data_IF_539948982224
#
_entry.id   IF_539948982224
#
_cell.length_a   1.000
_cell.length_b   1.000
_cell.length_c   1.000
_cell.angle_alpha   90.00
_cell.angle_beta   90.00
_cell.angle_gamma   90.00
#
_symmetry.space_group_name_H-M   'P 1'
#
loop_
_entity.id
_entity.type
_entity.pdbx_description
1 polymer ?
#
# COMPACT_ATOMS: atom_id res chain seq x y z
N UNK A 1 -2.75 15.53 39.71
CA UNK A 1 -3.98 15.74 38.37
C UNK A 1 -3.40 15.07 37.32
N UNK A 2 -3.82 13.78 36.62
CA UNK A 2 -2.79 13.37 35.56
C UNK A 2 -3.38 14.44 34.03
N UNK A 3 -2.57 14.79 33.60
CA UNK A 3 -2.48 15.46 31.68
C UNK A 3 -2.82 13.95 31.11
N UNK A 4 -4.53 13.80 31.03
CA UNK A 4 -4.74 12.69 29.76
C UNK A 4 -4.43 13.21 28.78
N UNK A 5 -3.35 13.25 28.36
CA UNK A 5 -2.66 13.50 26.83
C UNK A 5 -3.80 13.25 25.67
N UNK A 6 -4.26 14.54 24.95
CA UNK A 6 -5.06 14.14 24.13
C UNK A 6 -4.48 12.76 23.08
N UNK A 7 -5.82 12.52 22.36
CA UNK A 7 -5.21 10.88 22.03
C UNK A 7 -4.85 11.28 20.41
N UNK A 8 -3.36 10.15 20.27
CA UNK A 8 -2.25 10.55 19.30
C UNK A 8 -3.19 10.25 18.01
N UNK A 9 -4.44 11.09 17.36
CA UNK A 9 -4.99 10.80 16.39
C UNK A 9 -4.19 11.58 15.27
N UNK A 10 -3.29 12.65 15.28
CA UNK A 10 -2.64 13.34 14.65
C UNK A 10 -1.67 12.24 13.75
N UNK A 11 -1.07 11.75 14.53
CA UNK A 11 0.22 10.79 13.90
C UNK A 11 -0.57 9.39 12.69
N UNK A 12 -1.62 8.62 14.20
CA UNK A 12 -2.56 8.00 13.01
C UNK A 12 -3.13 8.08 11.68
N UNK A 13 -3.64 9.45 12.09
CA UNK A 13 -3.87 10.22 10.35
C UNK A 13 -2.72 10.28 9.73
N UNK A 14 -1.76 10.85 9.55
CA UNK A 14 -0.49 11.19 8.68
C UNK A 14 -0.10 9.69 8.38
N UNK A 15 -0.12 8.57 9.20
CA UNK A 15 0.60 7.45 8.53
C UNK A 15 -0.31 6.64 7.38
N UNK A 16 -1.62 6.97 8.04
CA UNK A 16 -2.85 5.93 7.19
C UNK A 16 -3.29 7.34 6.12
N UNK A 17 -2.55 8.79 5.87
CA UNK A 17 -2.34 9.12 4.80
C UNK A 17 -1.25 8.70 3.72
N UNK A 18 -0.37 8.66 5.14
CA UNK A 18 1.27 8.28 3.57
C UNK A 18 0.91 6.86 2.87
N UNK A 19 -0.07 5.71 3.54
CA UNK A 19 -0.27 4.57 3.14
C UNK A 19 -1.51 4.55 1.89
N UNK A 20 -2.26 5.47 2.12
CA UNK A 20 -3.28 5.87 1.04
C UNK A 20 -2.14 6.70 -0.30
N UNK A 21 -1.76 7.21 0.29
CA UNK A 21 -0.76 8.10 -1.15
C UNK A 21 0.22 6.47 -2.18
N UNK A 22 0.76 6.19 -1.10
CA UNK A 22 1.39 4.84 -1.85
C UNK A 22 0.40 3.98 -2.63
N UNK A 23 -0.48 3.56 -2.06
CA UNK A 23 -1.98 2.80 -2.46
C UNK A 23 -2.76 3.37 -3.44
N UNK A 24 -2.27 4.77 -3.35
CA UNK A 24 -3.53 5.26 -4.70
C UNK A 24 -2.36 5.79 -5.96
N UNK A 25 -0.97 5.79 -5.76
CA UNK A 25 0.10 5.61 -6.77
C UNK A 25 0.29 4.50 -7.15
N UNK A 26 0.22 3.56 -6.61
CA UNK A 26 -0.12 1.54 -7.30
C UNK A 26 -1.58 1.18 -8.17
N UNK A 27 -2.44 1.84 -7.15
CA UNK A 27 -3.43 2.12 -8.09
C UNK A 27 -3.72 3.04 -9.57
N UNK A 28 -3.50 4.18 -9.61
CA UNK A 28 -3.26 4.88 -10.51
C UNK A 28 -2.27 4.16 -11.52
N UNK A 29 -1.40 3.53 -11.51
CA UNK A 29 -0.16 2.98 -12.46
C UNK A 29 -0.87 1.85 -12.64
N UNK A 30 -1.57 1.36 -12.10
CA UNK A 30 -2.20 -0.20 -12.87
C UNK A 30 -3.79 -0.25 -13.26
N UNK A 31 -4.48 1.33 -13.02
CA UNK A 31 -5.53 1.56 -13.69
C UNK A 31 -5.04 2.04 -15.03
N UNK A 32 -4.49 2.66 -15.53
CA UNK A 32 -3.87 3.79 -16.26
C UNK A 32 -2.14 3.82 -16.62
N UNK A 33 -2.10 2.51 -16.82
CA UNK A 33 -0.07 2.61 -17.54
C UNK A 33 0.17 3.53 -18.38
N UNK A 34 1.28 4.08 -17.43
CA UNK A 34 1.75 5.44 -19.06
C UNK A 34 1.43 4.20 -20.66
N UNK A 35 1.82 5.52 -21.95
CA UNK A 35 1.37 5.07 -22.72
C UNK A 35 2.96 4.26 -23.02
N UNK A 36 2.89 3.17 -23.92
CA UNK A 36 3.68 1.99 -23.94
C UNK A 36 4.64 1.54 -23.19
N UNK A 37 4.25 1.58 -21.75
CA UNK A 37 4.69 0.60 -20.44
C UNK A 37 4.72 -0.54 -20.76
N UNK A 38 5.96 -1.20 -20.21
CA UNK A 38 5.88 -2.65 -20.14
C UNK A 38 5.55 -3.46 -18.27
N UNK A 39 5.34 -3.99 -18.37
CA UNK A 39 5.23 -4.70 -16.64
C UNK A 39 6.72 -4.60 -16.16
N UNK A 40 7.40 -4.70 -16.54
CA UNK A 40 8.78 -4.52 -15.94
C UNK A 40 9.21 -3.06 -15.52
N UNK A 41 8.64 -2.18 -16.45
CA UNK A 41 9.31 -0.66 -16.42
C UNK A 41 7.81 -0.23 -14.58
N UNK A 42 6.48 -0.86 -14.91
CA UNK A 42 5.75 -1.04 -13.53
C UNK A 42 6.35 -1.17 -12.28
N UNK A 43 6.75 -2.64 -12.44
CA UNK A 43 7.73 -3.46 -11.98
C UNK A 43 8.34 -2.52 -10.91
N UNK A 44 9.49 -2.05 -11.10
CA UNK A 44 10.49 -1.04 -10.88
C UNK A 44 9.96 0.05 -10.20
N UNK A 45 8.42 0.57 -9.99
CA UNK A 45 7.85 1.67 -9.52
C UNK A 45 6.85 0.96 -7.90
N UNK A 46 6.97 -0.54 -8.36
CA UNK A 46 6.23 -1.15 -6.91
C UNK A 46 7.38 -1.63 -6.19
N UNK A 47 8.21 -2.04 -6.37
CA UNK A 47 9.79 -2.02 -5.72
C UNK A 47 10.22 -1.00 -4.54
N UNK A 48 9.73 0.11 -5.43
CA UNK A 48 10.17 1.13 -4.56
C UNK A 48 9.26 1.62 -3.49
N UNK A 49 7.87 0.96 -3.94
CA UNK A 49 6.75 1.64 -2.89
C UNK A 49 7.22 0.51 -1.71
N UNK A 50 7.32 -0.93 -1.57
CA UNK A 50 7.45 -2.14 -0.61
C UNK A 50 8.35 -1.44 0.12
N UNK A 51 9.25 -1.06 0.27
CA UNK A 51 10.36 -0.55 1.50
C UNK A 51 9.75 0.69 1.95
N UNK A 52 9.07 1.35 1.59
CA UNK A 52 8.31 2.63 2.16
C UNK A 52 7.23 2.51 2.98
N UNK A 53 6.03 1.23 2.55
CA UNK A 53 4.98 0.30 3.16
C UNK A 53 5.68 -0.41 4.03
N UNK A 54 7.27 -1.03 4.36
CA UNK A 54 7.56 -1.77 5.47
C UNK A 54 7.96 -0.89 6.83
N UNK A 55 8.74 0.34 6.18
CA UNK A 55 9.29 1.83 7.28
C UNK A 55 8.03 1.87 7.73
N UNK A 56 6.73 2.33 7.03
CA UNK A 56 5.71 2.82 7.76
C UNK A 56 5.18 1.79 9.09
N UNK A 57 5.01 0.21 8.49
CA UNK A 57 4.80 -0.63 9.69
C UNK A 57 5.71 -1.15 10.71
N UNK A 58 6.59 -0.60 10.36
CA UNK A 58 8.14 -0.66 12.00
C UNK A 58 7.90 0.77 12.45
N UNK A 59 7.77 1.52 12.16
CA UNK A 59 7.18 2.99 13.14
C UNK A 59 6.04 2.53 14.00
N UNK A 60 5.02 1.77 13.39
CA UNK A 60 3.60 1.60 13.73
C UNK A 60 3.87 0.22 14.70
N UNK A 61 4.60 -0.54 14.83
CA UNK A 61 5.16 -1.50 15.78
C UNK A 61 6.01 -1.00 16.88
N UNK A 62 6.87 0.01 16.49
CA UNK A 62 7.99 0.22 17.50
C UNK A 62 7.60 1.72 18.44
N UNK A 63 6.34 2.27 18.31
CA UNK A 63 5.50 3.28 18.89
C UNK A 63 4.85 3.07 20.01
N UNK A 64 5.55 3.30 20.69
CA UNK A 64 5.05 3.48 22.55
C UNK A 64 3.46 3.54 22.31
N UNK A 65 2.62 2.73 22.54
CA UNK A 65 1.24 2.97 22.64
C UNK A 65 0.87 3.85 24.29
N UNK A 66 1.33 3.73 25.57
CA UNK A 66 1.22 3.97 26.32
C UNK A 66 -0.09 2.91 26.90
N UNK A 67 -0.59 2.93 27.70
CA UNK A 67 -2.10 2.03 28.09
C UNK A 67 -3.02 2.37 27.50
N UNK A 68 -2.94 2.70 26.72
CA UNK A 68 -4.31 2.61 25.50
C UNK A 68 -4.40 1.27 24.47
N UNK A 69 -5.45 0.73 24.81
CA UNK A 69 -5.47 -0.56 23.82
C UNK A 69 -6.54 -0.28 22.63
N UNK A 70 -6.82 0.86 22.69
CA UNK A 70 -7.21 0.96 21.66
C UNK A 70 -6.55 1.75 20.12
N UNK A 71 -5.41 2.36 20.68
CA UNK A 71 -4.53 2.90 19.70
C UNK A 71 -3.40 1.60 19.58
N UNK A 72 -3.13 0.57 20.48
CA UNK A 72 -2.65 -0.18 19.88
C UNK A 72 -2.88 -1.45 18.96
N UNK A 73 -4.36 -1.27 18.89
CA UNK A 73 -5.02 -2.16 17.51
C UNK A 73 -5.40 -1.62 16.22
N UNK A 74 -5.31 -0.08 16.40
CA UNK A 74 -5.46 0.56 15.10
C UNK A 74 -4.12 0.63 14.52
N UNK A 75 -3.13 0.23 15.02
CA UNK A 75 -1.39 0.99 14.64
C UNK A 75 -1.04 -0.25 14.33
N UNK A 76 -1.62 -1.38 15.05
CA UNK A 76 -1.20 -3.21 14.48
C UNK A 76 -2.32 -3.32 13.03
N UNK A 77 -3.39 -2.76 12.99
CA UNK A 77 -3.82 -3.14 11.50
C UNK A 77 -3.81 -2.10 10.28
N UNK A 78 -2.77 -0.77 11.04
CA UNK A 78 -1.92 -0.01 9.92
C UNK A 78 -0.99 -0.81 9.27
N UNK A 79 0.00 -1.25 10.60
CA UNK A 79 1.01 -1.83 10.49
C UNK A 79 1.04 -3.61 9.48
N UNK A 80 0.11 -4.17 9.75
CA UNK A 80 -0.70 -5.16 9.13
C UNK A 80 -0.80 -4.80 7.59
N UNK A 81 -1.78 -4.00 7.26
CA UNK A 81 -2.20 -3.25 6.02
C UNK A 81 -0.67 -2.73 5.26
N UNK A 82 -0.28 -2.23 6.06
CA UNK A 82 1.14 -1.79 5.10
C UNK A 82 1.92 -3.34 4.82
N UNK A 83 2.28 -3.60 5.13
CA UNK A 83 3.03 -5.28 5.19
C UNK A 83 2.63 -5.70 4.15
N UNK A 84 1.17 -6.29 3.88
CA UNK A 84 0.60 -6.71 3.37
C UNK A 84 0.32 -5.78 1.79
N UNK A 85 0.53 -4.60 1.66
CA UNK A 85 0.94 -3.91 0.54
C UNK A 85 2.17 -4.59 -0.11
N UNK A 86 2.84 -3.96 0.91
CA UNK A 86 4.37 -4.43 0.62
C UNK A 86 5.01 -5.44 -0.11
N UNK A 87 4.38 -6.81 0.68
CA UNK A 87 4.25 -7.83 -0.02
C UNK A 87 4.00 -8.46 -1.40
N UNK A 88 2.47 -7.84 -1.60
CA UNK A 88 2.02 -7.77 -2.67
C UNK A 88 2.54 -7.17 -3.82
N UNK A 89 3.32 -6.12 -3.89
CA UNK A 89 4.22 -5.20 -4.47
C UNK A 89 5.30 -5.77 -5.01
N UNK A 90 6.05 -6.51 -3.72
CA UNK A 90 7.60 -6.98 -4.31
C UNK A 90 7.31 -8.66 -5.34
N UNK A 91 6.07 -9.02 -4.94
CA UNK A 91 5.79 -10.13 -5.48
C UNK A 91 5.48 -10.01 -7.10
N UNK A 92 4.00 -8.89 -7.05
CA UNK A 92 3.74 -8.38 -8.46
C UNK A 92 5.33 -7.66 -9.32
N UNK A 93 6.17 -7.21 -8.65
CA UNK A 93 7.66 -6.78 -9.18
C UNK A 93 7.98 -8.03 -9.69
N UNK A 94 8.54 -9.36 -8.94
CA UNK A 94 8.93 -10.34 -9.17
C UNK A 94 8.49 -10.87 -10.28
N UNK A 95 7.00 -10.78 -10.37
CA UNK A 95 6.40 -12.03 -11.62
C UNK A 95 6.71 -10.92 -12.66
N UNK A 96 6.70 -9.77 -12.92
CA UNK A 96 6.40 -8.75 -14.33
C UNK A 96 7.85 -8.82 -14.29
N UNK A 97 8.95 -8.39 -13.55
CA UNK A 97 10.03 -7.91 -13.91
C UNK A 97 11.34 -8.35 -15.25
N UNK A 98 10.84 -9.99 -15.78
CA UNK A 98 11.14 -9.94 -16.92
C UNK A 98 10.05 -9.58 -18.34
N UNK A 99 9.33 -9.12 -17.95
CA UNK A 99 8.16 -8.50 -19.16
C UNK A 99 8.95 -7.24 -19.53
N UNK A 100 9.54 -7.09 -20.63
CA UNK A 100 10.25 -6.26 -21.17
C UNK A 100 9.14 -5.57 -22.33
N UNK A 101 8.33 -6.19 -22.91
CA UNK A 101 7.40 -6.11 -24.30
C UNK A 101 6.01 -4.80 -23.13
N UNK A 102 5.54 -4.14 -24.35
CA UNK A 102 4.73 -3.25 -23.98
C UNK A 102 3.37 -4.31 -23.48
N UNK A 103 2.68 -3.58 -22.56
CA UNK A 103 1.06 -4.46 -21.84
C UNK A 103 0.40 -4.42 -23.45
N UNK A 104 0.48 -3.93 -23.98
CA UNK A 104 -0.41 -3.94 -25.47
C UNK A 104 -0.32 -4.84 -26.79
N UNK A 105 0.76 -5.84 -25.98
CA UNK A 105 1.45 -6.63 -27.27
C UNK A 105 2.21 -7.88 -26.34
N UNK A 106 2.08 -7.98 -24.91
CA UNK A 106 2.47 -8.91 -24.75
C UNK A 106 2.12 -10.70 -24.91
N UNK A 107 3.15 -11.42 -25.14
CA UNK A 107 2.77 -12.58 -25.36
C UNK A 107 1.77 -13.53 -24.68
N UNK A 108 1.12 -14.19 -25.02
CA UNK A 108 0.26 -15.22 -23.84
C UNK A 108 0.66 -15.49 -22.33
N UNK A 109 1.92 -15.97 -22.23
CA UNK A 109 2.65 -16.36 -21.18
C UNK A 109 2.24 -14.97 -20.20
N UNK A 110 3.11 -13.94 -21.00
CA UNK A 110 3.68 -13.03 -20.18
C UNK A 110 2.30 -11.81 -19.99
N UNK A 111 1.14 -11.83 -20.83
CA UNK A 111 -0.03 -11.73 -20.65
C UNK A 111 -0.88 -11.99 -18.93
N UNK A 112 -0.62 -13.30 -19.23
CA UNK A 112 -1.42 -14.13 -17.82
C UNK A 112 -0.68 -13.72 -16.78
N UNK A 113 0.66 -13.59 -16.81
CA UNK A 113 1.63 -13.88 -15.36
C UNK A 113 1.27 -12.31 -15.31
N UNK A 114 1.27 -10.59 -16.14
CA UNK A 114 0.84 -9.58 -16.03
C UNK A 114 -0.29 -9.41 -15.38
N UNK A 115 -1.43 -10.29 -15.68
CA UNK A 115 -3.37 -9.99 -15.55
C UNK A 115 -2.90 -10.47 -14.04
N UNK A 116 -2.28 -11.91 -13.72
CA UNK A 116 -2.23 -12.29 -12.54
C UNK A 116 -1.86 -11.50 -10.84
N UNK A 117 -0.64 -10.78 -11.71
CA UNK A 117 0.06 -9.89 -11.01
C UNK A 117 -0.63 -8.15 -10.51
N UNK A 118 -1.39 -7.89 -11.84
CA UNK A 118 -2.11 -7.10 -11.31
C UNK A 118 -3.49 -6.86 -11.23
N UNK A 119 -3.84 -8.13 -10.76
CA UNK A 119 -5.47 -8.49 -9.84
C UNK A 119 -5.19 -8.71 -9.04
N UNK A 120 -4.07 -9.51 -8.16
CA UNK A 120 -3.69 -9.49 -6.87
C UNK A 120 -3.05 -7.93 -6.52
N UNK A 121 -2.79 -7.67 -7.26
CA UNK A 121 -1.77 -6.12 -6.69
C UNK A 121 -3.04 -5.03 -6.44
N UNK A 122 -4.11 -5.20 -7.27
CA UNK A 122 -5.11 -4.07 -7.77
C UNK A 122 -6.20 -4.38 -6.43
N UNK A 123 -6.28 -5.85 -6.03
CA UNK A 123 -7.60 -6.44 -5.35
C UNK A 123 -7.00 -5.76 -3.82
N UNK A 124 -5.67 -6.12 -3.46
CA UNK A 124 -4.60 -5.81 -2.12
C UNK A 124 -5.23 -3.94 -1.71
N UNK A 125 -4.72 -3.17 -3.06
CA UNK A 125 -4.83 -2.04 -2.78
C UNK A 125 -5.98 -1.05 -2.60
N UNK A 126 -6.86 -2.11 -3.24
CA UNK A 126 -8.41 -1.43 -3.24
C UNK A 126 -9.17 -1.71 -1.75
N UNK A 127 -8.32 -2.98 -1.24
CA UNK A 127 -8.77 -3.24 0.01
C UNK A 127 -8.18 -2.56 0.96
N UNK A 128 -6.93 -1.88 1.11
CA UNK A 128 -6.00 -1.23 2.11
C UNK A 128 -7.36 0.23 1.98
N UNK A 129 -7.63 0.79 1.15
CA UNK A 129 -7.57 1.83 0.61
C UNK A 129 -9.23 2.35 1.43
N UNK A 130 -10.24 0.96 1.15
CA UNK A 130 -11.11 0.65 1.82
C UNK A 130 -11.20 0.63 3.26
N UNK A 131 -10.53 0.14 4.02
CA UNK A 131 -10.22 0.33 5.16
C UNK A 131 -9.46 1.03 5.98
N UNK A 132 -8.75 1.76 5.25
CA UNK A 132 -7.62 3.11 5.70
C UNK A 132 -8.80 3.75 6.86
N UNK A 133 -8.67 4.22 8.48
CA UNK A 133 -9.25 5.48 8.52
C UNK A 133 -9.05 6.38 7.99
N UNK A 134 -9.38 6.77 6.70
CA UNK A 134 -8.81 8.10 6.23
C UNK A 134 -10.48 8.82 6.94
N UNK A 135 -10.04 9.70 7.82
CA UNK A 135 -11.08 10.41 8.65
C UNK A 135 -12.12 10.67 7.56
N UNK A 136 -13.37 10.23 7.76
CA UNK A 136 -14.29 10.95 7.06
C UNK A 136 -14.83 12.26 8.29
N UNK A 137 -13.82 13.72 7.68
CA UNK A 137 -14.21 14.65 8.18
C UNK A 137 -15.97 15.08 7.80
N UNK A 138 -16.84 14.42 8.47
CA UNK A 138 -18.35 15.19 8.87
C UNK A 138 -18.35 15.92 10.07
N UNK A 139 -17.51 17.15 9.68
CA UNK A 139 -17.74 17.95 10.44
C UNK A 139 -19.17 18.18 10.20
N UNK A 140 -20.23 17.67 11.62
CA UNK A 140 -21.35 18.19 12.26
C UNK A 140 -21.24 19.60 12.71
#
# INVERSE_FOLDING_TARGET
MCDVGAPDTGHERREAAELAAIASDILAALTRPPAGASPAVLAAGWRQAAPACRRLAQREVLRDTRDDPGAADRRRRLAEMAVRLAVNAEWAAVVCDGHTTPITSLPFAAARDWARARDALRHTTLGILLHLPISHGITT
#
